data_IF_086207073479
#
_entry.id   IF_086207073479
#
_cell.length_a   1.000
_cell.length_b   1.000
_cell.length_c   1.000
_cell.angle_alpha   90.00
_cell.angle_beta   90.00
_cell.angle_gamma   90.00
#
_symmetry.space_group_name_H-M   'P 1'
#
loop_
_entity.id
_entity.type
_entity.pdbx_description
1 polymer ?
#
# COMPACT_ATOMS: atom_id res chain seq x y z
N UNK A 1 14.66 -2.98 -7.53
CA UNK A 1 14.07 -1.74 -6.27
C UNK A 1 13.33 -3.17 -5.53
N UNK A 2 12.28 -4.18 -5.69
CA UNK A 2 11.65 -5.35 -4.76
C UNK A 2 12.93 -5.75 -3.84
N UNK A 3 14.14 -6.64 -4.03
CA UNK A 3 15.36 -7.12 -3.31
C UNK A 3 15.68 -6.02 -2.59
N UNK A 4 15.84 -4.83 -3.19
CA UNK A 4 16.58 -3.89 -2.00
C UNK A 4 15.67 -3.81 -0.63
N UNK A 5 14.38 -3.22 -0.97
CA UNK A 5 13.55 -3.26 0.21
C UNK A 5 13.31 -4.48 1.23
N UNK A 6 13.23 -5.76 0.09
CA UNK A 6 13.35 -6.99 1.07
C UNK A 6 14.72 -6.46 2.21
N UNK A 7 15.87 -6.73 1.59
CA UNK A 7 16.91 -6.36 2.42
C UNK A 7 16.73 -5.43 3.40
N UNK A 8 15.97 -4.67 3.36
CA UNK A 8 16.08 -3.36 4.02
C UNK A 8 15.34 -3.79 5.69
N UNK A 9 13.74 -4.66 5.24
CA UNK A 9 13.12 -4.83 6.20
C UNK A 9 13.01 -6.54 6.77
N UNK A 10 13.91 -7.20 6.24
CA UNK A 10 14.22 -8.68 6.97
C UNK A 10 14.54 -8.56 8.13
N UNK A 11 15.23 -7.97 8.49
CA UNK A 11 15.22 -7.59 10.46
C UNK A 11 13.86 -7.02 11.09
N UNK A 12 13.33 -7.14 10.46
CA UNK A 12 11.94 -6.46 10.88
C UNK A 12 10.63 -7.45 10.93
N UNK A 13 10.89 -8.32 9.62
CA UNK A 13 9.87 -9.18 9.69
C UNK A 13 10.19 -10.71 10.70
N UNK A 14 9.48 -11.56 10.99
CA UNK A 14 9.54 -12.55 12.25
C UNK A 14 10.33 -13.93 11.42
N UNK A 15 11.14 -14.27 11.31
CA UNK A 15 11.71 -15.59 11.00
C UNK A 15 11.55 -16.68 11.77
N UNK A 16 10.01 -16.93 11.50
CA UNK A 16 9.71 -18.02 12.57
C UNK A 16 10.50 -19.09 12.46
N UNK A 17 10.88 -19.82 12.99
CA UNK A 17 11.95 -21.24 13.12
C UNK A 17 10.99 -22.62 12.98
N UNK A 18 10.26 -22.73 12.68
CA UNK A 18 9.12 -23.87 12.07
C UNK A 18 9.73 -23.83 11.29
N UNK A 19 9.55 -25.44 10.87
CA UNK A 19 9.24 -25.62 9.47
C UNK A 19 8.09 -25.70 8.58
N UNK A 20 7.03 -25.11 9.14
CA UNK A 20 5.95 -24.68 8.46
C UNK A 20 5.81 -23.14 8.33
N UNK A 21 7.01 -22.73 8.82
CA UNK A 21 7.27 -20.76 8.49
C UNK A 21 6.88 -20.91 7.10
N UNK A 22 6.62 -19.79 6.79
CA UNK A 22 6.39 -18.92 5.02
C UNK A 22 7.89 -18.71 5.02
N UNK A 23 8.46 -18.58 4.27
CA UNK A 23 9.70 -17.80 3.89
C UNK A 23 9.32 -16.59 4.00
N UNK A 24 10.48 -15.31 4.26
CA UNK A 24 10.18 -14.44 4.40
C UNK A 24 9.72 -13.45 3.14
N UNK A 25 10.48 -13.52 1.84
CA UNK A 25 10.49 -13.63 0.89
C UNK A 25 9.11 -13.97 -0.13
N UNK A 26 8.34 -15.07 -0.05
CA UNK A 26 7.30 -15.25 -0.38
C UNK A 26 6.05 -14.35 0.57
N UNK A 27 6.37 -14.02 2.34
CA UNK A 27 5.10 -13.27 2.80
C UNK A 27 5.37 -11.83 1.90
N UNK A 28 6.82 -11.43 1.58
CA UNK A 28 7.23 -9.69 1.54
C UNK A 28 6.65 -10.12 -0.26
N UNK A 29 6.69 -10.70 -1.27
CA UNK A 29 6.15 -10.88 -2.27
C UNK A 29 4.65 -11.20 -2.63
N UNK A 30 3.63 -11.74 -1.86
CA UNK A 30 2.73 -11.82 -1.22
C UNK A 30 2.20 -10.43 -1.05
N UNK A 31 2.51 -9.98 0.04
CA UNK A 31 2.67 -8.36 0.29
C UNK A 31 2.12 -7.50 -0.59
N UNK A 32 3.26 -7.73 -1.39
CA UNK A 32 3.64 -6.38 -2.15
C UNK A 32 2.82 -6.60 -3.74
N UNK A 33 2.45 -7.72 -4.05
CA UNK A 33 1.68 -8.11 -5.11
C UNK A 33 -0.03 -8.14 -4.71
N UNK A 34 -0.11 -7.63 -3.39
CA UNK A 34 -1.35 -6.84 -3.24
C UNK A 34 -1.35 -5.93 -3.17
N UNK A 35 -0.40 -5.01 -2.85
CA UNK A 35 -0.26 -3.35 -2.39
C UNK A 35 0.08 -3.03 -3.91
N UNK A 36 0.45 -3.74 -5.10
CA UNK A 36 0.38 -3.07 -6.18
C UNK A 36 -0.85 -3.87 -6.70
N UNK A 37 -1.69 -4.31 -6.83
CA UNK A 37 -3.10 -4.49 -7.15
C UNK A 37 -4.16 -4.40 -7.04
N UNK A 38 -4.52 -4.24 -5.36
CA UNK A 38 -5.98 -3.74 -4.78
C UNK A 38 -6.69 -5.46 -4.99
N UNK A 39 -5.65 -6.92 -5.18
CA UNK A 39 -6.25 -7.73 -5.71
C UNK A 39 -7.25 -8.45 -4.35
N UNK A 40 -7.56 -9.16 -4.20
CA UNK A 40 -8.39 -10.27 -3.16
C UNK A 40 -7.79 -11.41 -2.75
N UNK A 41 -7.29 -11.15 -1.93
CA UNK A 41 -6.57 -11.60 -0.92
C UNK A 41 -6.69 -13.49 -1.46
N UNK A 42 -7.96 -13.90 -1.76
CA UNK A 42 -7.78 -15.37 -2.30
C UNK A 42 -7.16 -15.64 -3.31
N UNK A 43 -7.10 -14.47 -4.28
CA UNK A 43 -6.33 -14.44 -5.84
C UNK A 43 -4.59 -14.18 -5.57
N UNK A 44 -4.53 -13.57 -4.65
CA UNK A 44 -2.88 -13.78 -4.38
C UNK A 44 -2.27 -14.54 -3.35
N UNK A 45 -3.03 -15.21 -2.62
CA UNK A 45 -2.58 -16.52 -2.11
C UNK A 45 -2.41 -17.54 -3.22
N UNK A 46 -3.47 -17.73 -4.20
CA UNK A 46 -3.50 -18.69 -5.32
C UNK A 46 -2.23 -18.45 -6.51
N UNK A 47 -1.78 -17.56 -6.13
CA UNK A 47 -0.67 -17.81 -7.68
C UNK A 47 0.19 -18.25 -7.42
N UNK A 48 0.67 -18.51 -8.38
CA UNK A 48 1.54 -19.40 -8.92
C UNK A 48 3.01 -19.83 -7.91
N UNK A 49 3.56 -18.67 -7.39
CA UNK A 49 4.60 -18.75 -6.71
C UNK A 49 4.54 -18.30 -4.94
N UNK A 50 3.22 -18.58 -5.04
CA UNK A 50 2.81 -17.81 -3.12
C UNK A 50 2.10 -19.38 -2.41
N UNK A 51 1.31 -19.45 -3.25
CA UNK A 51 0.33 -20.74 -2.92
C UNK A 51 0.19 -20.75 -1.37
N UNK A 52 -0.73 -19.76 -0.74
CA UNK A 52 -0.87 -19.37 0.74
C UNK A 52 -2.38 -19.44 1.14
N UNK A 53 -2.92 -19.96 2.16
CA UNK A 53 -4.23 -19.70 2.57
C UNK A 53 -4.42 -18.13 2.42
N UNK A 54 -5.46 -17.70 2.64
CA UNK A 54 -5.92 -16.36 2.63
C UNK A 54 -5.68 -15.71 3.45
N UNK A 55 -6.31 -16.51 5.04
CA UNK A 55 -5.73 -16.27 6.32
C UNK A 55 -3.98 -15.83 6.45
N UNK A 56 -3.20 -16.41 5.73
CA UNK A 56 -1.63 -16.37 5.27
C UNK A 56 -1.19 -15.03 4.34
N UNK A 57 -2.27 -14.77 3.66
CA UNK A 57 -2.06 -13.97 2.48
C UNK A 57 -2.03 -12.03 3.45
N UNK A 58 -3.69 -12.61 4.08
CA UNK A 58 -4.13 -11.58 5.51
C UNK A 58 -3.11 -10.90 6.36
N UNK A 59 -2.25 -11.87 7.23
CA UNK A 59 -0.95 -12.20 8.17
C UNK A 59 0.39 -11.51 7.03
N UNK A 60 0.97 -11.70 6.28
CA UNK A 60 2.06 -11.37 5.52
C UNK A 60 1.85 -9.62 5.08
N UNK A 61 0.42 -9.66 4.67
CA UNK A 61 0.46 -8.04 4.40
C UNK A 61 0.93 -6.73 5.52
N UNK A 62 -0.38 -7.47 6.85
CA UNK A 62 -0.18 -6.47 7.42
C UNK A 62 1.33 -6.17 8.45
N UNK A 63 1.92 -7.52 8.35
CA UNK A 63 3.58 -7.99 8.77
C UNK A 63 4.34 -7.12 8.04
N UNK A 64 4.25 -7.09 6.29
CA UNK A 64 5.49 -7.11 5.74
C UNK A 64 5.03 -5.17 5.70
N UNK A 65 3.69 -4.68 5.62
CA UNK A 65 3.38 -3.43 4.91
C UNK A 65 3.77 -2.47 6.83
N UNK A 66 3.64 -2.93 7.66
CA UNK A 66 3.91 -2.70 8.93
C UNK A 66 5.21 -2.06 9.00
N UNK A 67 6.06 -3.23 8.70
CA UNK A 67 7.97 -3.55 8.28
C UNK A 67 8.29 -2.26 7.77
N UNK A 68 7.36 -2.05 6.19
CA UNK A 68 8.25 -1.16 5.26
C UNK A 68 7.62 0.25 6.32
N UNK A 69 6.35 0.33 6.55
CA UNK A 69 5.92 2.09 6.97
C UNK A 69 6.99 2.17 8.07
N UNK A 70 7.09 1.44 9.04
CA UNK A 70 8.16 1.63 9.84
C UNK A 70 9.80 2.06 9.89
N UNK A 71 10.07 0.80 8.49
CA UNK A 71 11.23 0.74 8.28
C UNK A 71 11.45 2.42 7.44
N UNK A 72 10.93 2.71 6.01
CA UNK A 72 11.31 3.27 5.10
C UNK A 72 10.32 4.53 5.13
N UNK A 73 9.36 4.53 5.76
CA UNK A 73 8.04 5.56 5.89
C UNK A 73 8.78 7.16 6.13
N UNK A 74 9.39 7.27 7.15
CA UNK A 74 9.79 8.61 7.69
C UNK A 74 10.90 9.32 6.40
N UNK A 75 11.31 8.57 6.07
CA UNK A 75 12.51 8.45 4.91
C UNK A 75 11.89 9.06 3.24
N UNK A 76 10.55 7.85 3.04
CA UNK A 76 10.45 7.76 1.67
C UNK A 76 8.72 8.85 1.50
N UNK A 77 8.34 9.24 2.74
CA UNK A 77 7.50 9.91 2.61
C UNK A 77 7.50 11.31 3.67
N UNK A 78 7.90 12.33 3.25
CA UNK A 78 8.29 13.34 3.89
C UNK A 78 6.65 14.33 3.70
N UNK A 79 6.16 15.34 4.69
CA UNK A 79 5.33 16.50 4.45
C UNK A 79 6.33 17.63 4.79
N UNK A 80 5.48 18.66 3.66
CA UNK A 80 6.25 19.93 4.51
C UNK A 80 5.78 20.27 5.65
N UNK A 81 6.59 20.60 6.70
CA UNK A 81 6.58 20.93 7.67
C UNK A 81 6.15 22.51 8.38
N UNK A 82 7.33 22.90 7.76
CA UNK A 82 7.57 24.50 7.13
C UNK A 82 6.40 25.53 7.10
N UNK A 83 6.39 26.68 7.71
CA UNK A 83 5.32 27.11 7.30
C UNK A 83 5.53 28.20 5.31
N UNK A 84 6.97 28.79 5.41
CA UNK A 84 7.22 29.00 4.56
C UNK A 84 7.26 27.69 3.20
N UNK A 85 7.82 27.00 3.14
CA UNK A 85 7.57 25.50 2.55
C UNK A 85 5.85 25.93 2.17
N UNK A 86 5.21 25.80 2.67
CA UNK A 86 3.90 24.77 2.80
C UNK A 86 3.27 26.11 2.00
N UNK A 87 3.56 27.57 2.14
CA UNK A 87 3.05 28.32 1.58
C UNK A 87 3.82 28.60 -0.05
N UNK A 88 5.03 28.48 -0.10
CA UNK A 88 5.59 28.05 -1.83
C UNK A 88 4.65 27.23 -2.30
N UNK A 89 4.12 25.63 -1.80
CA UNK A 89 3.32 24.98 -2.32
C UNK A 89 2.48 24.97 -2.59
N UNK A 90 1.38 25.66 -1.57
CA UNK A 90 0.29 26.37 -2.09
C UNK A 90 0.20 27.47 -3.36
N UNK A 91 1.25 28.63 -3.50
CA UNK A 91 1.31 29.23 -4.35
C UNK A 91 1.44 28.21 -5.31
N UNK A 92 2.13 27.47 -5.55
CA UNK A 92 2.29 26.11 -6.77
C UNK A 92 1.84 25.92 -7.16
N UNK A 93 0.65 24.84 -6.53
CA UNK A 93 -0.52 24.26 -6.61
C UNK A 93 -1.92 25.28 -7.42
N UNK A 94 -1.81 26.34 -6.93
CA UNK A 94 -2.65 27.42 -7.33
C UNK A 94 -2.25 28.01 -8.56
N UNK A 95 -1.09 28.14 -8.36
CA UNK A 95 -1.01 28.73 -10.27
C UNK A 95 -0.61 27.73 -11.04
N UNK A 96 -0.29 26.06 -10.88
CA UNK A 96 -0.22 25.19 -11.76
C UNK A 96 -1.83 24.73 -12.02
N UNK A 97 -3.02 24.35 -11.17
CA UNK A 97 -3.87 23.65 -10.78
C UNK A 97 -4.84 24.38 -10.60
N UNK A 98 -4.76 25.43 -9.82
CA UNK A 98 -5.98 26.46 -9.35
C UNK A 98 -6.55 26.00 -8.52
N UNK A 99 -5.86 24.85 -7.48
CA UNK A 99 -6.25 23.92 -6.60
C UNK A 99 -6.03 25.23 -5.16
N UNK A 100 -6.41 26.06 -4.61
CA UNK A 100 -6.15 26.91 -3.37
C UNK A 100 -6.11 26.25 -2.47
N UNK A 101 -4.79 26.00 -1.65
CA UNK A 101 -4.19 25.68 -0.34
C UNK A 101 -3.63 23.84 -0.36
N UNK A 102 -4.02 23.72 -1.49
CA UNK A 102 -2.87 22.53 -1.46
C UNK A 102 -1.58 22.15 -0.89
N UNK A 103 -1.04 21.80 -0.50
CA UNK A 103 1.00 21.45 0.21
C UNK A 103 0.74 19.96 -0.90
N UNK A 104 0.17 18.80 -1.12
CA UNK A 104 0.85 17.54 -1.58
C UNK A 104 -0.34 17.23 -2.14
N UNK A 105 0.16 16.53 -3.05
CA UNK A 105 -1.07 15.60 -4.41
C UNK A 105 -0.17 13.94 -3.74
N UNK A 106 -1.41 13.20 -3.95
CA UNK A 106 -1.25 11.11 -3.44
C UNK A 106 -2.10 11.65 -4.69
N UNK A 107 -1.41 9.97 -5.31
CA UNK A 107 -2.46 9.51 -6.24
C UNK A 107 -3.11 8.20 -5.61
N UNK A 108 -4.27 8.39 -6.09
CA UNK A 108 -5.04 7.76 -5.21
C UNK A 108 -5.07 6.06 -6.16
N UNK A 109 -5.37 5.22 -5.42
CA UNK A 109 -5.54 3.66 -6.00
C UNK A 109 -7.17 3.22 -5.81
N UNK A 110 -7.94 3.35 -6.81
CA UNK A 110 -9.41 2.85 -7.02
C UNK A 110 -9.27 1.60 -6.47
N UNK A 111 -9.66 0.65 -4.93
CA UNK A 111 -9.81 -0.45 -5.04
C UNK A 111 -10.75 -0.54 -5.31
N UNK A 112 -11.70 -1.93 -5.74
CA UNK A 112 -12.82 -2.29 -6.21
C UNK A 112 -13.52 -2.81 -4.72
N UNK A 113 -14.50 -2.42 -4.26
CA UNK A 113 -15.72 -2.74 -3.27
C UNK A 113 -16.84 -3.70 -3.74
N UNK A 114 -17.21 -4.44 -3.04
CA UNK A 114 -18.66 -4.48 -2.96
C UNK A 114 -19.85 -3.29 -3.03
N UNK A 115 -20.46 -3.94 -3.86
CA UNK A 115 -21.43 -2.62 -3.72
C UNK A 115 -22.15 -2.45 -2.68
N UNK A 116 -22.14 -1.40 -2.06
CA UNK A 116 -23.43 -1.34 -0.79
C UNK A 116 -24.46 -1.43 -1.08
N UNK A 117 -25.68 -1.97 -0.33
CA UNK A 117 -27.44 -2.02 -0.15
C UNK A 117 -27.88 -1.00 -0.52
N UNK A 118 -27.19 0.24 -0.14
CA UNK A 118 -28.08 1.11 -0.11
C UNK A 118 -27.20 2.33 -0.43
N UNK A 119 -27.69 3.41 -1.49
CA UNK A 119 -27.09 4.26 -1.84
C UNK A 119 -25.67 4.18 -2.73
N UNK A 120 -25.73 2.80 -3.74
CA UNK A 120 -24.68 2.41 -4.58
C UNK A 120 -24.15 3.18 -5.27
N UNK A 121 -24.80 4.15 -5.80
CA UNK A 121 -24.44 5.26 -6.77
C UNK A 121 -23.40 6.24 -6.57
N UNK A 122 -23.53 6.58 -4.83
CA UNK A 122 -22.31 6.95 -3.73
C UNK A 122 -20.92 6.37 -4.11
N UNK A 123 -20.74 4.97 -5.02
CA UNK A 123 -19.56 4.54 -4.23
C UNK A 123 -19.26 4.17 -6.03
N UNK A 124 -20.09 4.28 -7.35
CA UNK A 124 -19.68 4.03 -8.07
C UNK A 124 -18.49 4.98 -8.77
N UNK A 125 -16.84 4.68 -9.22
CA UNK A 125 -15.67 5.32 -9.55
C UNK A 125 -16.44 5.59 -11.31
N UNK A 126 -15.27 6.30 -11.57
CA UNK A 126 -15.05 6.89 -12.85
C UNK A 126 -14.84 5.85 -14.17
N UNK A 127 -14.86 5.00 -13.36
CA UNK A 127 -14.14 3.44 -14.59
C UNK A 127 -15.44 2.64 -14.24
N UNK A 128 -16.65 3.21 -13.58
CA UNK A 128 -17.67 2.05 -13.86
C UNK A 128 -17.59 1.10 -12.82
N UNK A 129 -16.81 0.42 -12.05
CA UNK A 129 -17.21 0.19 -10.93
C UNK A 129 -17.52 0.72 -10.10
N UNK A 130 -17.58 -0.27 -8.39
CA UNK A 130 -17.69 0.12 -7.15
C UNK A 130 -16.23 -0.25 -6.53
#
# INVERSE_FOLDING_TARGET
>A
MAHYILNIILPTISTKTSVLAIQPSTSFFSALYFNATGSYLRIVGQSYNISMSQQTVSRAIMEVTSAIVTVLGQEWIRFPTIVEEKNVLKAHFMQSAGFPGAIVAIECTHIEIIAPAIEEHNYLNRKGFH
#
